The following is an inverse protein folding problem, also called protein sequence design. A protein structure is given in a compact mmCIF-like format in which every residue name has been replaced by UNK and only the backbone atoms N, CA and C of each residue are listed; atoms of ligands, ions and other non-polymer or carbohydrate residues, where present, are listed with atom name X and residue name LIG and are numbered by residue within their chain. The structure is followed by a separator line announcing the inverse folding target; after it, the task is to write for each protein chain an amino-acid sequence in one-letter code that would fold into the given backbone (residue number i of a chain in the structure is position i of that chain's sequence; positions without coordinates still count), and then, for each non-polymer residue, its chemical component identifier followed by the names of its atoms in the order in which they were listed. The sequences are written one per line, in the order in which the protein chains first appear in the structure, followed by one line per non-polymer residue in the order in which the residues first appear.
data_IF_207696720999
#
_entry.id   IF_207696720999
#
_cell.length_a   1.000
_cell.length_b   1.000
_cell.length_c   1.000
_cell.angle_alpha   90.00
_cell.angle_beta   90.00
_cell.angle_gamma   90.00
#
_symmetry.space_group_name_H-M   'P 1'
#
loop_
_entity.id
_entity.type
_entity.pdbx_description
1 polymer ?
#
# COMPACT_ATOMS: atom_id res chain seq x y z
N UNK A 1 -1.23 5.01 25.46
CA UNK A 1 -1.54 3.95 24.83
C UNK A 1 -0.80 2.75 24.67
N UNK A 2 0.22 2.92 24.60
CA UNK A 2 1.55 1.68 24.34
C UNK A 2 1.45 1.03 25.34
N UNK A 3 1.57 1.51 26.68
CA UNK A 3 1.61 0.91 27.89
C UNK A 3 -0.01 0.13 28.45
N UNK A 4 -0.95 0.42 27.59
CA UNK A 4 -2.40 -0.64 27.98
C UNK A 4 -2.21 -1.12 27.19
N UNK A 5 -1.79 -1.43 25.54
CA UNK A 5 -1.57 -2.95 25.14
C UNK A 5 -0.71 -4.16 25.47
N UNK A 6 0.80 -3.55 25.60
CA UNK A 6 0.97 -4.89 26.31
C UNK A 6 0.73 -5.13 28.07
N UNK A 7 0.39 -4.41 28.85
CA UNK A 7 -0.40 -5.17 30.31
C UNK A 7 -1.28 -6.03 29.49
N UNK A 8 -2.34 -5.47 28.61
CA UNK A 8 -4.19 -6.13 28.39
C UNK A 8 -3.20 -7.69 27.72
N UNK A 9 -2.17 -7.97 26.46
CA UNK A 9 -1.61 -8.94 26.21
C UNK A 9 -1.20 -9.84 27.26
N UNK A 10 -0.97 -9.75 28.15
CA UNK A 10 -0.23 -10.72 29.34
C UNK A 10 -1.62 -10.62 30.75
N UNK A 11 -2.35 -9.96 30.51
CA UNK A 11 -3.45 -9.94 31.67
C UNK A 11 -4.31 -10.89 31.24
N UNK A 12 -5.02 -10.62 30.10
CA UNK A 12 -6.27 -11.09 29.52
C UNK A 12 -6.34 -12.94 29.26
N UNK A 13 -4.71 -13.51 29.36
CA UNK A 13 -4.67 -14.85 28.82
C UNK A 13 -3.89 -15.65 29.67
N UNK A 14 -3.95 -15.65 30.81
CA UNK A 14 -3.46 -16.43 31.90
C UNK A 14 -3.54 -17.84 31.63
N UNK A 15 -4.21 -18.69 31.11
CA UNK A 15 -5.03 -19.98 30.91
C UNK A 15 -5.27 -20.65 29.95
N UNK A 16 -5.05 -20.21 28.68
CA UNK A 16 -4.98 -21.43 27.16
C UNK A 16 -3.60 -21.63 26.81
N UNK A 17 -3.57 -23.11 26.94
CA UNK A 17 -2.69 -23.87 26.26
C UNK A 17 -2.97 -24.33 25.35
N UNK A 18 -3.10 -23.31 23.75
CA UNK A 18 -2.67 -23.72 22.64
C UNK A 18 -2.17 -22.84 21.98
N UNK A 19 -1.07 -23.42 21.36
CA UNK A 19 -0.39 -22.16 20.59
C UNK A 19 -0.85 -21.28 19.19
N UNK A 20 -1.87 -21.40 19.15
CA UNK A 20 -2.41 -20.52 17.90
C UNK A 20 -2.67 -19.08 17.81
N UNK A 21 -1.84 -18.52 16.68
CA UNK A 21 -1.63 -17.40 16.48
C UNK A 21 -3.20 -16.85 16.50
N UNK A 22 -3.35 -16.10 17.87
CA UNK A 22 -4.67 -15.06 18.12
C UNK A 22 -4.31 -13.94 17.97
N UNK A 23 -5.04 -12.81 16.96
CA UNK A 23 -4.39 -11.70 16.78
C UNK A 23 -5.59 -11.06 17.40
N UNK A 24 -5.95 -10.16 18.42
CA UNK A 24 -6.60 -9.42 19.41
C UNK A 24 -6.84 -8.04 18.93
N UNK A 25 -7.62 -7.64 18.39
CA UNK A 25 -8.18 -6.06 18.19
C UNK A 25 -9.02 -5.53 18.93
N UNK A 26 -8.49 -4.49 19.70
CA UNK A 26 -9.66 -3.78 20.67
C UNK A 26 -10.65 -2.54 19.72
N UNK A 27 -11.68 -2.65 20.17
CA UNK A 27 -12.81 -2.10 19.77
C UNK A 27 -13.88 -1.37 20.95
N UNK A 28 -14.43 -0.25 20.58
CA UNK A 28 -15.51 0.23 21.49
C UNK A 28 -16.19 -0.96 22.68
N UNK A 29 -16.91 -1.89 22.00
CA UNK A 29 -17.44 -3.40 22.52
C UNK A 29 -16.57 -4.53 22.76
N UNK A 30 -15.40 -4.32 22.89
CA UNK A 30 -14.61 -5.22 23.76
C UNK A 30 -13.16 -5.40 23.20
N UNK A 31 -12.43 -6.59 22.81
CA UNK A 31 -11.55 -7.32 22.18
C UNK A 31 -12.10 -8.42 21.30
N UNK A 32 -12.19 -8.09 20.13
CA UNK A 32 -12.22 -8.98 18.79
C UNK A 32 -10.86 -10.25 18.83
N UNK A 33 -11.56 -11.36 18.70
CA UNK A 33 -10.12 -12.12 18.64
C UNK A 33 -10.73 -13.26 17.33
N UNK A 34 -9.83 -13.23 16.17
CA UNK A 34 -9.94 -14.47 15.79
C UNK A 34 -8.99 -15.31 15.19
N UNK A 35 -9.42 -16.85 15.39
CA UNK A 35 -8.71 -17.75 15.16
C UNK A 35 -8.27 -18.18 14.07
N UNK A 36 -7.22 -18.62 13.66
CA UNK A 36 -6.72 -19.60 12.36
C UNK A 36 -7.72 -20.57 12.38
N UNK A 37 -8.85 -20.38 11.13
CA UNK A 37 -9.93 -21.56 10.37
C UNK A 37 -11.07 -21.08 9.91
N UNK A 38 -11.67 -19.91 11.16
CA UNK A 38 -13.38 -19.43 11.04
C UNK A 38 -13.77 -19.01 11.92
N UNK A 39 -13.47 -19.15 13.03
CA UNK A 39 -14.17 -18.43 14.10
C UNK A 39 -13.51 -17.01 14.68
N UNK A 40 -14.70 -16.05 14.94
CA UNK A 40 -14.06 -14.63 15.86
C UNK A 40 -15.34 -14.86 17.06
N UNK A 41 -14.05 -14.24 18.01
CA UNK A 41 -14.89 -13.93 19.67
C UNK A 41 -14.75 -12.51 20.01
N UNK A 42 -15.37 -11.97 20.67
CA UNK A 42 -15.44 -10.77 20.97
C UNK A 42 -15.24 -11.25 22.59
N UNK A 43 -14.52 -10.83 23.05
CA UNK A 43 -13.98 -10.53 24.81
C UNK A 43 -14.39 -9.09 25.47
N UNK A 44 -14.73 -9.33 26.72
CA UNK A 44 -14.85 -7.82 27.55
C UNK A 44 -13.60 -7.74 27.81
N UNK A 45 -13.93 -6.20 27.76
CA UNK A 45 -11.93 -5.19 28.08
C UNK A 45 -12.06 -5.30 29.20
N UNK A 46 -12.89 -5.25 30.27
CA UNK A 46 -13.19 -5.32 31.49
C UNK A 46 -12.46 -7.04 32.51
N UNK A 47 -13.56 -7.89 31.85
CA UNK A 47 -13.30 -9.18 32.32
C UNK A 47 -12.47 -10.20 31.75
N UNK A 48 -12.23 -10.01 30.55
CA UNK A 48 -11.82 -10.96 29.32
C UNK A 48 -12.84 -12.08 28.74
N UNK A 49 -13.92 -12.07 29.78
CA UNK A 49 -15.21 -12.82 29.36
C UNK A 49 -15.85 -12.48 28.08
N UNK A 50 -15.73 -14.00 27.30
CA UNK A 50 -16.23 -14.20 25.52
C UNK A 50 -18.15 -13.38 26.13
N UNK A 51 -18.31 -12.70 25.03
CA UNK A 51 -19.75 -11.98 25.21
C UNK A 51 -20.54 -12.64 23.97
N UNK A 52 -19.97 -12.90 23.02
CA UNK A 52 -20.24 -13.78 21.68
C UNK A 52 -19.14 -14.37 21.06
N UNK A 53 -19.61 -15.55 20.26
CA UNK A 53 -18.69 -15.98 19.20
C UNK A 53 -19.67 -16.52 18.54
N UNK A 54 -18.95 -16.22 16.78
CA UNK A 54 -19.37 -16.80 15.44
C UNK A 54 -18.66 -17.45 14.74
N UNK A 55 -19.36 -18.29 13.81
CA UNK A 55 -18.46 -18.56 12.45
C UNK A 55 -18.39 -17.93 11.59
N UNK A 56 -16.85 -17.16 11.69
CA UNK A 56 -17.06 -16.09 10.40
C UNK A 56 -15.30 -15.93 9.98
N UNK A 57 -15.01 -16.23 9.02
CA UNK A 57 -13.54 -15.96 8.61
C UNK A 57 -13.90 -13.99 8.01
N UNK A 58 -12.83 -13.40 9.29
CA UNK A 58 -13.38 -11.80 9.08
C UNK A 58 -12.28 -11.29 7.95
N UNK A 59 -12.65 -10.33 6.91
CA UNK A 59 -11.96 -9.93 6.09
C UNK A 59 -12.18 -8.77 6.45
N UNK A 60 -12.97 -7.52 6.85
CA UNK A 60 -12.98 -6.28 7.68
C UNK A 60 -13.99 -6.26 8.69
N UNK A 61 -13.40 -5.15 9.52
CA UNK A 61 -14.48 -4.54 10.36
C UNK A 61 -14.33 -2.94 10.18
N UNK A 62 -15.09 -2.84 10.77
CA UNK A 62 -15.68 -1.16 10.72
C UNK A 62 -15.91 -0.88 12.47
N UNK A 63 -15.19 -0.19 12.99
CA UNK A 63 -15.80 0.35 14.40
C UNK A 63 -16.53 1.29 14.57
N UNK A 64 -16.51 1.95 13.56
CA UNK A 64 -17.55 3.00 13.40
C UNK A 64 -19.02 2.76 13.46
N UNK A 65 -19.43 1.88 12.37
CA UNK A 65 -20.56 0.90 11.91
C UNK A 65 -21.06 -0.05 13.18
N UNK A 66 -19.86 -0.69 13.71
CA UNK A 66 -20.45 -1.71 14.87
C UNK A 66 -20.24 -2.84 14.17
N UNK A 67 -19.80 -3.45 13.05
CA UNK A 67 -19.74 -4.24 12.45
C UNK A 67 -18.40 -4.84 11.79
N UNK A 68 -18.99 -6.57 11.57
CA UNK A 68 -17.27 -7.44 10.94
C UNK A 68 -18.15 -7.62 9.84
N UNK A 69 -17.44 -7.73 8.61
CA UNK A 69 -17.53 -8.33 7.48
C UNK A 69 -16.58 -9.56 7.13
N UNK A 70 -17.00 -11.00 7.16
CA UNK A 70 -16.63 -11.98 6.77
C UNK A 70 -17.28 -12.62 5.60
N UNK A 71 -16.76 -14.15 5.61
CA UNK A 71 -17.35 -15.11 4.68
C UNK A 71 -17.35 -16.12 5.50
N UNK A 72 -18.55 -17.31 5.04
CA UNK A 72 -18.42 -18.45 5.77
C UNK A 72 -17.88 -19.40 6.00
N UNK A 73 -16.64 -19.71 5.14
CA UNK A 73 -15.68 -20.32 5.37
C UNK A 73 -14.03 -19.69 3.93
N UNK A 74 -12.90 -19.75 3.85
CA UNK A 74 -12.24 -19.03 3.20
C UNK A 74 -12.89 -19.48 1.84
N UNK A 75 -13.52 -20.52 1.36
CA UNK A 75 -13.47 -21.13 0.30
C UNK A 75 -15.44 -20.58 -0.39
N UNK A 76 -16.07 -19.93 0.71
CA UNK A 76 -16.98 -19.41 0.69
C UNK A 76 -17.41 -18.35 -0.61
N UNK A 77 -18.11 -17.84 -1.19
CA UNK A 77 -18.56 -16.50 -2.02
C UNK A 77 -19.32 -15.82 -0.91
N UNK A 78 -20.32 -16.46 -0.06
CA UNK A 78 -21.05 -15.83 0.66
C UNK A 78 -20.22 -15.04 1.55
N UNK A 79 -20.34 -13.60 1.61
CA UNK A 79 -20.13 -12.39 2.49
C UNK A 79 -21.42 -11.83 3.24
N UNK A 80 -21.03 -12.02 4.87
CA UNK A 80 -22.19 -11.69 6.04
C UNK A 80 -21.04 -10.58 6.73
N UNK A 81 -22.12 -10.00 7.08
CA UNK A 81 -22.39 -8.71 7.96
C UNK A 81 -22.40 -9.47 9.54
N UNK A 82 -21.99 -9.16 10.91
CA UNK A 82 -22.31 -9.86 12.07
C UNK A 82 -21.95 -8.63 12.91
N UNK A 83 -23.08 -8.26 13.41
CA UNK A 83 -23.28 -6.83 14.63
C UNK A 83 -21.80 -7.00 15.44
N UNK A 84 -20.66 -6.43 15.74
CA UNK A 84 -19.90 -6.32 16.95
C UNK A 84 -20.44 -6.36 17.98
N UNK A 85 -21.61 -5.69 18.57
CA UNK A 85 -22.43 -5.56 19.66
C UNK A 85 -22.69 -6.67 20.11
N UNK A 86 -23.84 -7.14 19.25
CA UNK A 86 -24.50 -8.74 19.61
C UNK A 86 -24.29 -10.10 18.82
N UNK A 87 -23.14 -10.18 18.08
CA UNK A 87 -22.68 -11.04 17.64
C UNK A 87 -23.72 -11.78 16.39
N UNK A 88 -24.92 -11.51 16.27
CA UNK A 88 -25.43 -11.80 14.94
C UNK A 88 -25.62 -11.47 13.47
N UNK A 89 -26.12 -12.41 12.87
CA UNK A 89 -25.89 -11.81 11.43
C UNK A 89 -26.91 -10.27 11.17
N UNK A 90 -26.39 -9.41 10.51
CA UNK A 90 -27.17 -8.87 9.79
C UNK A 90 -27.64 -8.89 8.35
N UNK A 91 -27.06 -9.66 7.83
CA UNK A 91 -27.44 -9.35 6.34
C UNK A 91 -26.34 -10.50 5.50
N UNK A 92 -26.57 -11.37 4.75
CA UNK A 92 -25.51 -12.11 3.91
C UNK A 92 -25.82 -11.71 2.24
N UNK A 93 -24.71 -11.40 1.55
CA UNK A 93 -24.94 -11.40 0.11
C UNK A 93 -23.31 -12.53 -0.47
N UNK A 94 -23.88 -12.22 -2.11
CA UNK A 94 -22.88 -13.10 -2.73
C UNK A 94 -21.88 -12.34 -3.18
N UNK A 95 -20.54 -12.52 -2.81
CA UNK A 95 -19.20 -11.61 -3.45
C UNK A 95 -18.66 -12.52 -3.79
N UNK A 96 -18.08 -12.73 -4.39
CA UNK A 96 -17.05 -13.82 -5.08
C UNK A 96 -15.78 -13.23 -5.07
N UNK A 97 -14.50 -13.42 -4.24
CA UNK A 97 -13.02 -13.40 -3.91
C UNK A 97 -12.03 -14.39 -4.23
N UNK A 98 -12.00 -14.89 -5.50
CA UNK A 98 -11.15 -15.60 -6.10
C UNK A 98 -9.69 -14.66 -6.39
N UNK A 99 -10.65 -13.56 -6.27
CA UNK A 99 -9.05 -12.87 -6.77
C UNK A 99 -8.69 -11.97 -6.17
N UNK A 100 -8.86 -12.26 -4.30
CA UNK A 100 -9.08 -11.51 -3.21
C UNK A 100 -9.61 -10.11 -3.48
N UNK A 101 -9.63 -9.20 -2.45
CA UNK A 101 -9.90 -7.68 -2.48
C UNK A 101 -9.12 -7.20 -2.59
N UNK A 102 -9.09 -6.49 -3.70
CA UNK A 102 -7.77 -5.80 -4.20
C UNK A 102 -7.87 -3.81 -3.84
N UNK A 103 -9.18 -3.51 -3.48
CA UNK A 103 -9.15 -1.93 -2.98
C UNK A 103 -10.75 -2.25 -2.02
N UNK A 104 -10.73 -1.14 -1.50
CA UNK A 104 -11.85 -0.45 -0.87
C UNK A 104 -11.77 0.93 -0.68
N UNK A 105 -12.75 1.45 -0.96
CA UNK A 105 -12.88 3.09 -0.98
C UNK A 105 -13.94 3.23 -0.50
N UNK A 106 -14.09 4.16 0.46
CA UNK A 106 -14.86 4.92 1.21
C UNK A 106 -15.96 5.71 0.61
N UNK A 107 -17.19 5.29 0.58
CA UNK A 107 -17.89 6.42 -0.09
C UNK A 107 -18.83 7.88 1.21
N UNK A 108 -19.68 8.19 0.60
CA UNK A 108 -20.66 8.81 1.68
C UNK A 108 -21.84 7.83 3.17
N UNK A 109 -21.50 8.11 3.61
CA UNK A 109 -22.42 7.63 5.00
C UNK A 109 -21.96 5.55 4.74
N UNK A 110 -22.62 4.48 4.57
CA UNK A 110 -22.48 3.61 5.02
C UNK A 110 -21.79 2.46 3.69
N UNK A 111 -21.50 3.68 2.67
CA UNK A 111 -21.70 2.69 1.38
C UNK A 111 -20.25 2.70 0.88
N UNK A 112 -19.34 1.81 0.57
CA UNK A 112 -17.98 1.51 0.08
C UNK A 112 -18.27 0.93 -1.52
N UNK A 113 -17.18 0.96 -1.93
CA UNK A 113 -16.65 0.67 -3.26
C UNK A 113 -15.61 -0.59 -2.95
N UNK A 114 -15.85 -1.87 -3.28
CA UNK A 114 -15.10 -3.07 -3.47
C UNK A 114 -14.26 -3.47 -4.75
N UNK A 115 -13.45 -3.46 -5.31
CA UNK A 115 -12.78 -4.05 -5.91
C UNK A 115 -12.26 -5.70 -5.69
N UNK A 116 -12.68 -6.74 -5.94
CA UNK A 116 -12.93 -8.05 -5.54
C UNK A 116 -12.78 -8.79 -6.77
N UNK A 117 -13.86 -9.64 -7.33
CA UNK A 117 -13.78 -10.21 -8.69
C UNK A 117 -14.81 -9.46 -10.11
N UNK A 118 -15.52 -8.26 -9.01
CA UNK A 118 -15.82 -7.20 -9.49
C UNK A 118 -15.52 -6.03 -8.96
N UNK A 119 -16.27 -5.04 -9.40
CA UNK A 119 -15.95 -3.77 -8.93
C UNK A 119 -17.74 -3.72 -8.38
N UNK A 120 -17.78 -3.40 -6.67
CA UNK A 120 -18.83 -3.78 -5.94
C UNK A 120 -19.33 -2.59 -4.96
N UNK A 121 -20.39 -1.81 -5.19
CA UNK A 121 -21.17 -1.01 -3.90
C UNK A 121 -22.43 -1.27 -3.00
N UNK A 122 -21.16 -1.53 -1.89
CA UNK A 122 -22.05 -2.03 -1.40
C UNK A 122 -22.33 -1.50 -0.07
N UNK A 123 -23.32 -1.23 0.51
CA UNK A 123 -23.99 -0.39 1.61
C UNK A 123 -23.31 -1.59 2.93
N UNK A 124 -22.61 -1.26 3.75
CA UNK A 124 -21.84 -2.39 4.88
C UNK A 124 -23.83 -2.06 5.94
N UNK A 125 -24.06 -1.53 6.11
CA UNK A 125 -25.26 -1.78 7.14
C UNK A 125 -26.57 -2.70 6.78
N UNK A 126 -26.99 -2.28 5.41
CA UNK A 126 -28.26 -3.48 4.66
C UNK A 126 -27.83 -4.24 3.72
N UNK A 127 -27.03 -3.93 3.67
CA UNK A 127 -25.76 -5.27 2.25
C UNK A 127 -26.25 -5.13 0.75
N UNK A 128 -27.37 -3.71 0.83
CA UNK A 128 -27.80 -3.54 -0.47
C UNK A 128 -26.13 -3.11 -1.57
N UNK A 129 -26.74 -4.48 -2.56
CA UNK A 129 -25.16 -4.26 -3.35
C UNK A 129 -26.12 -4.44 -5.22
N UNK A 130 -24.61 -2.86 -5.28
CA UNK A 130 -24.72 -2.55 -7.03
C UNK A 130 -23.48 -3.39 -7.18
N UNK A 131 -23.61 -4.05 -8.68
CA UNK A 131 -21.85 -4.75 -8.92
C UNK A 131 -22.04 -4.21 -10.95
N UNK A 132 -20.77 -3.50 -10.90
CA UNK A 132 -20.05 -3.41 -12.17
C UNK A 132 -18.78 -4.80 -12.21
N UNK A 133 -19.49 -5.13 -13.90
CA UNK A 133 -18.58 -6.28 -13.95
C UNK A 133 -17.51 -6.00 -14.56
N UNK A 134 -16.14 -6.97 -14.38
CA UNK A 134 -14.74 -6.42 -14.43
C UNK A 134 -13.64 -8.03 -14.46
N UNK A 135 -12.58 -7.87 -14.81
CA UNK A 135 -11.47 -8.59 -14.82
C UNK A 135 -10.41 -8.44 -14.33
N UNK A 136 -10.82 -8.22 -13.17
CA UNK A 136 -9.16 -7.97 -11.94
C UNK A 136 -8.54 -8.94 -11.55
N UNK A 137 -8.71 -10.15 -12.58
CA UNK A 137 -7.38 -11.18 -12.01
C UNK A 137 -7.44 -12.07 -13.11
N UNK A 138 -6.31 -13.32 -13.40
CA UNK A 138 -5.94 -14.12 -14.42
C UNK A 138 -5.70 -15.35 -13.40
N UNK A 139 -5.86 -16.52 -14.44
CA UNK A 139 -5.44 -17.69 -14.09
C UNK A 139 -3.48 -17.68 -14.27
N UNK A 140 -2.64 -18.03 -13.82
CA UNK A 140 -1.39 -18.73 -13.71
C UNK A 140 -1.21 -19.74 -14.80
N UNK A 141 -1.62 -20.14 -15.93
CA UNK A 141 -1.58 -21.51 -16.45
C UNK A 141 0.49 -21.91 -16.44
N UNK A 142 1.43 -21.17 -16.15
CA UNK A 142 2.51 -22.31 -16.07
C UNK A 142 2.84 -22.23 -14.52
N UNK A 143 2.04 -21.89 -14.35
CA UNK A 143 2.22 -22.46 -11.92
C UNK A 143 1.33 -23.63 -12.52
N UNK A 144 0.43 -23.76 -12.95
CA UNK A 144 -0.60 -25.09 -12.93
C UNK A 144 -0.30 -25.92 -13.23
N UNK A 145 0.85 -26.19 -14.21
CA UNK A 145 1.14 -27.49 -14.87
C UNK A 145 2.85 -27.45 -13.70
N UNK A 146 3.33 -26.80 -12.64
CA UNK A 146 4.61 -26.89 -12.08
C UNK A 146 3.81 -27.83 -10.39
N UNK A 147 2.40 -27.57 -10.51
CA UNK A 147 2.20 -27.66 -8.93
C UNK A 147 1.10 -28.78 -8.82
N UNK A 148 1.48 -29.83 -9.44
CA UNK A 148 0.75 -31.59 -8.63
C UNK A 148 1.09 -31.53 -7.45
N UNK A 149 1.32 -30.61 -6.59
CA UNK A 149 1.77 -31.35 -5.31
C UNK A 149 2.15 -29.95 -4.30
N UNK A 150 1.20 -29.24 -3.57
CA UNK A 150 1.06 -29.02 -2.68
C UNK A 150 0.29 -27.45 -2.33
N UNK A 151 -0.99 -27.64 -1.75
CA UNK A 151 -1.59 -26.44 -1.71
C UNK A 151 -0.70 -25.97 0.03
N UNK A 152 -0.70 -24.92 -0.15
CA UNK A 152 -0.28 -23.98 0.72
C UNK A 152 -0.84 -22.86 0.86
N UNK A 153 -2.00 -22.53 1.45
CA UNK A 153 -2.38 -20.75 1.03
C UNK A 153 -2.01 -19.25 1.77
N UNK A 154 -1.27 -18.69 1.29
CA UNK A 154 -0.71 -17.69 1.70
C UNK A 154 -0.66 -16.78 1.22
N UNK A 155 -2.00 -15.83 2.25
CA UNK A 155 -2.66 -14.44 1.40
C UNK A 155 -1.89 -13.50 2.05
N UNK A 156 -1.28 -12.41 1.57
CA UNK A 156 -0.80 -11.35 2.23
C UNK A 156 -1.81 -9.94 1.28
N UNK A 157 -2.65 -9.59 2.24
CA UNK A 157 -3.06 -7.67 1.45
C UNK A 157 -2.41 -7.59 1.86
N UNK A 158 -2.24 -6.31 1.06
CA UNK A 158 -1.55 -4.97 1.85
C UNK A 158 -2.60 -4.07 2.04
N UNK A 159 -2.65 -3.39 3.34
CA UNK A 159 -3.05 -2.50 4.34
C UNK A 159 -3.07 -1.40 3.92
N UNK A 160 -4.20 -0.66 2.96
CA UNK A 160 -4.25 0.88 3.03
C UNK A 160 -5.08 1.11 4.56
N UNK A 161 -3.96 2.08 5.18
CA UNK A 161 -4.65 2.64 6.48
C UNK A 161 -5.27 3.91 5.98
N UNK A 162 -7.03 3.83 5.95
CA UNK A 162 -7.71 4.47 5.99
C UNK A 162 -8.61 4.71 7.32
N UNK A 163 -8.68 6.24 7.96
CA UNK A 163 -8.73 6.79 9.23
C UNK A 163 -10.14 5.22 9.88
N UNK A 164 -9.29 4.15 10.93
CA UNK A 164 -10.25 3.63 12.04
C UNK A 164 -11.41 2.52 11.12
N UNK A 165 -10.54 2.25 10.31
CA UNK A 165 -11.33 0.72 9.69
C UNK A 165 -10.17 -0.22 10.00
N UNK A 166 -9.89 -1.38 10.23
CA UNK A 166 -9.17 -2.32 10.62
C UNK A 166 -9.22 -3.85 9.51
N UNK A 167 -8.58 -3.61 8.52
CA UNK A 167 -8.52 -4.50 7.52
C UNK A 167 -7.59 -6.07 8.60
N UNK A 168 -8.62 -6.55 8.15
CA UNK A 168 -7.90 -8.31 8.23
C UNK A 168 -7.72 -9.09 6.96
N UNK A 169 -6.38 -8.55 6.68
CA UNK A 169 -6.18 -8.95 5.30
C UNK A 169 -5.70 -10.39 4.74
N UNK A 170 -6.32 -11.36 5.05
CA UNK A 170 -6.87 -12.54 4.68
C UNK A 170 -7.33 -12.83 3.97
N UNK A 171 -8.16 -12.51 2.58
CA UNK A 171 -8.46 -13.37 1.75
C UNK A 171 -8.20 -14.10 1.33
N UNK A 172 -8.80 -15.44 1.46
CA UNK A 172 -7.90 -16.26 0.59
C UNK A 172 -8.33 -16.02 -0.96
N UNK A 173 -7.26 -16.62 -1.59
CA UNK A 173 -6.66 -16.32 -2.64
C UNK A 173 -6.65 -18.05 -3.54
N UNK A 174 -7.23 -18.00 -4.31
CA UNK A 174 -7.44 -19.86 -5.22
C UNK A 174 -5.97 -19.35 -5.71
N UNK A 175 -5.48 -20.57 -5.75
CA UNK A 175 -4.27 -21.22 -6.25
C UNK A 175 -3.98 -20.88 -7.49
N UNK A 176 -2.81 -20.23 -8.13
CA UNK A 176 -2.25 -20.22 -9.49
C UNK A 176 -2.93 -19.13 -9.89
N UNK A 177 -3.70 -18.30 -9.01
CA UNK A 177 -4.16 -17.07 -9.47
C UNK A 177 -2.78 -15.24 -9.87
N UNK A 178 -3.40 -14.49 -10.49
CA UNK A 178 -2.76 -13.57 -10.89
C UNK A 178 -3.65 -12.24 -10.24
N UNK A 179 -3.42 -11.78 -9.18
CA UNK A 179 -4.90 -10.85 -8.42
C UNK A 179 -4.08 -9.07 -8.93
N UNK A 180 -4.78 -8.21 -8.73
CA UNK A 180 -4.24 -6.65 -8.49
C UNK A 180 -4.31 -6.19 -10.40
N UNK A 181 -4.84 -6.94 -11.10
CA UNK A 181 -4.67 -6.59 -12.24
C UNK A 181 -5.92 -5.31 -12.55
N UNK A 182 -6.07 -4.50 -11.82
CA UNK A 182 -6.62 -3.24 -12.27
C UNK A 182 -6.24 -2.06 -11.57
N UNK A 183 -6.70 -1.05 -12.15
CA UNK A 183 -5.99 0.10 -11.25
C UNK A 183 -6.96 0.43 -10.03
N UNK A 184 -6.09 1.74 -9.38
CA UNK A 184 -7.40 2.26 -8.24
C UNK A 184 -8.59 3.14 -8.93
N UNK A 185 -9.11 3.01 -7.90
CA UNK A 185 -11.09 3.71 -8.36
C UNK A 185 -10.18 5.14 -7.94
N UNK A 186 -11.30 6.01 -8.99
CA UNK A 186 -11.14 7.48 -9.01
C UNK A 186 -12.47 7.75 -9.11
N UNK A 187 -12.64 8.81 -7.79
CA UNK A 187 -14.14 9.75 -7.64
C UNK A 187 -14.38 10.77 -7.73
N UNK A 188 -14.74 11.14 -8.81
CA UNK A 188 -14.76 12.82 -8.85
C UNK A 188 -15.96 13.00 -9.33
N UNK A 189 -16.60 14.19 -9.38
CA UNK A 189 -17.88 14.75 -9.63
C UNK A 189 -19.11 13.82 -9.95
N UNK A 190 -19.12 13.16 -8.94
CA UNK A 190 -20.29 11.86 -8.86
C UNK A 190 -20.01 10.95 -10.11
N UNK A 191 -18.93 11.05 -10.68
CA UNK A 191 -18.57 9.80 -11.29
C UNK A 191 -17.08 8.64 -11.09
N UNK A 192 -16.97 7.48 -11.10
CA UNK A 192 -15.94 6.55 -10.98
C UNK A 192 -15.42 6.56 -12.04
N UNK A 193 -13.90 6.19 -12.31
CA UNK A 193 -12.85 5.90 -13.17
C UNK A 193 -12.49 5.04 -12.57
N UNK A 194 -12.39 3.44 -12.92
CA UNK A 194 -11.68 2.58 -12.79
C UNK A 194 -10.78 1.84 -14.26
N UNK A 195 -10.34 0.88 -14.00
CA UNK A 195 -9.98 -0.09 -15.08
C UNK A 195 -9.32 -1.47 -15.28
N UNK A 196 -9.50 -2.40 -15.74
CA UNK A 196 -9.51 -3.50 -15.68
C UNK A 196 -8.56 -4.14 -16.37
N UNK A 197 -8.34 -5.25 -16.91
CA UNK A 197 -7.10 -5.78 -17.70
C UNK A 197 -7.27 -5.23 -19.29
N UNK A 198 -8.76 -4.79 -20.01
CA UNK A 198 -8.55 -4.74 -21.16
C UNK A 198 -9.49 -3.62 -21.50
N UNK A 199 -10.07 -2.31 -20.22
CA UNK A 199 -11.51 -1.78 -20.81
C UNK A 199 -10.69 -0.30 -19.44
N UNK A 200 -10.54 0.99 -19.60
CA UNK A 200 -10.82 1.81 -18.62
C UNK A 200 -12.53 2.72 -19.13
N UNK A 201 -12.82 2.54 -18.52
CA UNK A 201 -14.60 3.26 -17.52
C UNK A 201 -14.52 4.17 -16.90
N UNK A 202 -15.55 4.72 -17.12
CA UNK A 202 -16.03 6.14 -16.25
C UNK A 202 -17.69 5.67 -16.40
N UNK A 203 -18.26 5.88 -14.83
CA UNK A 203 -19.91 5.48 -14.89
C UNK A 203 -19.78 6.39 -13.76
N UNK A 204 -21.07 6.10 -13.82
CA UNK A 204 -22.10 7.34 -12.89
C UNK A 204 -21.92 6.35 -11.56
N UNK A 205 -22.93 6.90 -10.32
CA UNK A 205 -23.01 6.00 -9.12
C UNK A 205 -24.03 5.38 -9.18
N UNK A 206 -24.74 4.54 -10.16
CA UNK A 206 -25.60 3.85 -10.34
C UNK A 206 -24.94 2.52 -11.54
N UNK A 207 -23.12 3.00 -11.91
CA UNK A 207 -22.75 1.58 -12.56
C UNK A 207 -23.16 2.10 -14.01
N UNK A 208 -23.80 2.64 -14.70
CA UNK A 208 -24.25 2.91 -15.88
C UNK A 208 -23.01 3.64 -16.65
N UNK A 209 -22.41 3.16 -17.59
CA UNK A 209 -21.17 3.97 -18.34
C UNK A 209 -21.37 4.96 -19.24
N UNK A 210 -20.85 5.71 -18.76
CA UNK A 210 -20.72 6.98 -19.68
C UNK A 210 -19.79 7.18 -20.92
N UNK A 211 -18.82 6.40 -20.63
CA UNK A 211 -18.20 6.12 -21.35
C UNK A 211 -16.79 4.75 -21.37
N UNK A 212 -16.60 3.99 -22.14
CA UNK A 212 -15.62 3.24 -22.10
C UNK A 212 -15.02 3.16 -23.30
N UNK A 213 -13.09 2.85 -22.87
CA UNK A 213 -12.22 2.30 -24.02
C UNK A 213 -11.28 0.89 -23.93
N UNK A 214 -11.26 0.32 -24.79
CA UNK A 214 -10.72 -1.15 -24.80
C UNK A 214 -9.12 -0.72 -25.12
N UNK A 215 -8.31 -1.43 -24.38
CA UNK A 215 -6.82 -1.05 -24.07
C UNK A 215 -6.32 -1.71 -26.08
N UNK A 216 -5.84 -1.32 -26.78
CA UNK A 216 -5.21 -1.86 -27.69
C UNK A 216 -4.12 -3.22 -27.24
N UNK A 217 -4.16 -4.35 -28.10
CA UNK A 217 -3.46 -4.98 -28.07
C UNK A 217 -2.20 -5.74 -26.97
N UNK A 218 -2.79 -4.66 -25.83
CA UNK A 218 -2.00 -4.71 -24.45
C UNK A 218 -3.15 -5.62 -23.17
N UNK A 219 -2.46 -6.31 -22.54
CA UNK A 219 -3.23 -6.66 -21.63
C UNK A 219 -2.25 -5.75 -20.37
N UNK A 220 -4.08 -4.86 -20.00
CA UNK A 220 -3.34 -3.82 -18.74
C UNK A 220 -3.47 -4.75 -17.11
N UNK A 221 -2.03 -4.89 -16.68
CA UNK A 221 -2.00 -4.81 -14.98
C UNK A 221 -2.38 -4.18 -14.44
N UNK A 222 -1.33 -3.84 -12.56
CA UNK A 222 -1.58 -3.39 -11.81
C UNK A 222 -1.60 -2.04 -12.54
N UNK A 223 -2.37 -0.58 -12.70
CA UNK A 223 -2.18 0.51 -12.56
C UNK A 223 -2.58 1.45 -12.09
N UNK A 224 -2.04 2.57 -11.73
CA UNK A 224 -2.54 3.78 -11.41
C UNK A 224 -3.44 4.81 -12.19
N UNK A 225 -4.57 5.27 -11.66
CA UNK A 225 -5.61 6.18 -12.54
C UNK A 225 -4.97 7.71 -11.52
N UNK A 226 -4.92 9.07 -12.39
CA UNK A 226 -5.20 9.94 -11.96
C UNK A 226 -5.23 11.04 -12.76
N UNK A 227 -6.14 12.24 -12.24
CA UNK A 227 -6.56 13.18 -13.03
C UNK A 227 -5.71 14.95 -12.71
N UNK A 228 -5.55 15.20 -13.72
CA UNK A 228 -4.46 16.40 -13.68
C UNK A 228 -4.85 17.27 -15.13
N UNK A 229 -5.21 18.55 -15.10
CA UNK A 229 -5.47 19.46 -16.23
C UNK A 229 -6.87 19.44 -16.70
N UNK A 230 -7.86 18.39 -16.26
CA UNK A 230 -9.32 17.74 -17.25
C UNK A 230 -8.82 16.60 -18.01
N UNK A 231 -7.57 16.06 -17.97
CA UNK A 231 -7.08 14.79 -18.26
C UNK A 231 -7.04 13.62 -17.41
N UNK A 232 -7.50 12.73 -17.91
CA UNK A 232 -7.14 10.90 -17.06
C UNK A 232 -5.86 10.35 -17.29
N UNK A 233 -5.01 10.00 -16.77
CA UNK A 233 -3.85 9.80 -16.96
C UNK A 233 -3.86 8.02 -16.63
N UNK A 234 -2.77 7.04 -17.07
CA UNK A 234 -3.14 5.81 -16.97
C UNK A 234 -1.96 5.21 -16.73
N UNK A 235 -1.05 5.14 -15.25
CA UNK A 235 0.07 4.28 -15.48
C UNK A 235 0.20 2.75 -15.30
N UNK A 236 0.42 1.99 -16.12
CA UNK A 236 0.37 0.65 -16.29
C UNK A 236 1.79 0.18 -15.69
N UNK A 237 2.10 -0.64 -14.23
CA UNK A 237 2.77 -0.57 -14.02
C UNK A 237 3.66 -2.00 -14.60
N UNK A 238 3.10 -3.26 -15.60
CA UNK A 238 3.77 -4.28 -16.09
C UNK A 238 3.30 -5.74 -14.74
N UNK A 239 2.80 -5.78 -14.24
CA UNK A 239 2.69 -6.49 -13.11
C UNK A 239 1.74 -6.65 -12.62
N UNK A 240 1.75 -8.08 -12.28
CA UNK A 240 0.24 -8.60 -11.25
C UNK A 240 0.86 -8.88 -9.76
N UNK A 241 -0.06 -9.83 -8.88
CA UNK A 241 0.64 -10.16 -7.83
C UNK A 241 -0.06 -12.10 -7.69
N UNK A 242 0.79 -12.86 -7.55
CA UNK A 242 1.20 -14.48 -7.78
C UNK A 242 0.23 -14.59 -6.35
N UNK A 243 -1.12 -15.22 -6.41
CA UNK A 243 -1.87 -15.68 -5.27
C UNK A 243 -2.13 -14.28 -4.11
N UNK A 244 -1.75 -13.05 -4.64
CA UNK A 244 -1.80 -11.43 -3.80
C UNK A 244 -0.52 -11.50 -2.92
N UNK A 245 0.64 -12.19 -3.09
CA UNK A 245 1.61 -11.79 -2.56
C UNK A 245 3.04 -11.36 -3.42
N UNK A 246 3.62 -11.95 -4.66
CA UNK A 246 5.09 -11.53 -5.29
C UNK A 246 4.27 -10.58 -6.30
N UNK A 247 5.61 -10.11 -6.49
CA UNK A 247 5.07 -9.25 -8.34
C UNK A 247 5.25 -10.52 -9.29
N UNK A 248 4.57 -10.49 -10.22
CA UNK A 248 4.62 -11.06 -11.65
C UNK A 248 4.33 -10.79 -12.83
N UNK A 249 5.67 -10.33 -13.62
CA UNK A 249 5.56 -9.69 -14.92
C UNK A 249 4.28 -10.15 -15.76
N UNK A 250 3.31 -9.40 -15.90
CA UNK A 250 1.65 -9.22 -16.22
C UNK A 250 1.81 -8.30 -17.40
N UNK A 251 1.19 -7.83 -19.09
CA UNK A 251 1.41 -7.20 -19.93
C UNK A 251 2.62 -6.71 -19.79
N UNK A 252 2.60 -5.71 -20.59
CA UNK A 252 3.54 -4.38 -21.08
C UNK A 252 3.32 -3.53 -20.04
N UNK A 253 4.05 -2.60 -19.46
CA UNK A 253 4.01 -1.58 -19.11
C UNK A 253 3.98 -0.37 -19.86
N UNK A 254 3.29 0.67 -19.66
CA UNK A 254 2.83 2.06 -20.66
C UNK A 254 2.01 2.95 -19.55
N UNK A 255 2.16 3.98 -20.34
CA UNK A 255 1.40 5.29 -19.80
C UNK A 255 0.55 5.49 -20.96
N UNK A 256 -0.58 6.24 -20.35
CA UNK A 256 -1.56 6.57 -21.69
C UNK A 256 -2.57 7.66 -21.09
N UNK A 257 -3.24 8.94 -21.66
CA UNK A 257 -3.58 10.06 -21.31
C UNK A 257 -5.40 10.02 -21.98
N UNK A 258 -6.30 10.21 -21.64
CA UNK A 258 -7.69 9.97 -22.16
C UNK A 258 -8.22 11.45 -21.46
N UNK A 259 -8.50 11.78 -22.36
CA UNK A 259 -9.87 12.86 -21.97
C UNK A 259 -10.94 12.28 -21.27
N UNK A 260 -11.09 13.30 -20.29
CA UNK A 260 -12.04 12.95 -19.34
C UNK A 260 -13.30 12.63 -19.56
N UNK A 261 -13.99 13.47 -20.23
CA UNK A 261 -14.97 13.62 -20.49
C UNK A 261 -15.60 12.87 -21.37
N UNK A 262 -14.97 12.29 -22.36
CA UNK A 262 -15.58 11.31 -23.40
C UNK A 262 -14.58 10.23 -23.49
N UNK A 263 -13.45 9.82 -22.82
CA UNK A 263 -12.75 8.95 -22.96
C UNK A 263 -11.84 8.67 -23.97
N UNK A 264 -11.52 9.52 -24.77
CA UNK A 264 -10.82 9.94 -25.87
C UNK A 264 -9.48 9.60 -25.66
N UNK A 265 -8.67 8.72 -26.58
CA UNK A 265 -7.39 8.81 -26.21
C UNK A 265 -6.24 9.93 -26.66
N UNK A 266 -5.79 10.92 -25.85
CA UNK A 266 -5.23 11.37 -26.54
C UNK A 266 -3.20 11.01 -26.75
N UNK A 267 -3.07 10.15 -25.70
CA UNK A 267 -2.02 9.60 -26.46
C UNK A 267 -1.35 8.36 -25.45
N UNK A 268 -1.07 7.20 -26.12
CA UNK A 268 -0.60 6.08 -25.96
C UNK A 268 1.12 5.28 -25.69
N UNK A 269 1.34 5.60 -24.82
CA UNK A 269 3.15 5.36 -25.00
C UNK A 269 3.44 3.70 -24.02
N UNK A 270 3.90 2.69 -24.75
CA UNK A 270 4.31 1.57 -24.35
C UNK A 270 5.59 1.83 -24.15
N UNK A 271 5.99 1.45 -23.07
CA UNK A 271 7.41 1.94 -22.27
C UNK A 271 8.15 0.74 -22.61
N UNK A 272 8.04 -0.67 -22.74
CA UNK A 272 8.90 -1.73 -23.26
C UNK A 272 8.27 -2.83 -24.35
N UNK A 273 8.52 -3.14 -24.81
CA UNK A 273 8.68 -3.80 -26.21
C UNK A 273 8.41 -5.24 -25.82
N UNK A 274 8.94 -5.53 -24.17
CA UNK A 274 8.99 -7.07 -23.99
C UNK A 274 8.22 -6.90 -22.70
N UNK A 275 7.87 -8.15 -22.01
CA UNK A 275 7.15 -8.05 -20.56
C UNK A 275 8.53 -7.76 -19.34
N UNK A 276 7.85 -6.72 -18.75
CA UNK A 276 8.82 -5.94 -18.28
C UNK A 276 7.81 -5.25 -17.07
N UNK A 277 8.12 -4.92 -16.22
CA UNK A 277 7.70 -3.91 -14.90
C UNK A 277 8.09 -2.70 -14.27
N UNK A 278 7.91 -1.97 -14.03
CA UNK A 278 8.19 -0.39 -13.41
C UNK A 278 7.97 -0.75 -11.89
N UNK A 279 9.38 -1.27 -11.26
CA UNK A 279 9.93 -1.04 -9.77
C UNK A 279 9.13 -0.18 -9.01
N UNK A 280 9.45 0.70 -9.83
CA UNK A 280 8.89 2.25 -8.60
C UNK A 280 8.66 3.45 -9.76
N UNK A 281 7.93 3.96 -9.24
CA UNK A 281 7.59 5.54 -10.53
C UNK A 281 7.21 6.68 -8.80
N UNK A 282 7.57 7.80 -9.67
CA UNK A 282 7.24 8.92 -8.94
C UNK A 282 6.84 10.02 -9.73
N UNK A 283 5.30 10.32 -9.10
CA UNK A 283 5.08 11.24 -10.01
C UNK A 283 5.04 12.96 -9.33
N UNK A 284 5.53 13.68 -9.93
CA UNK A 284 5.68 15.11 -9.23
C UNK A 284 4.19 15.58 -10.35
N UNK A 285 4.32 17.39 -10.03
CA UNK A 285 3.11 18.34 -10.70
C UNK A 285 3.47 18.05 -12.14
N UNK A 286 4.39 18.27 -13.07
CA UNK A 286 4.49 18.06 -14.32
C UNK A 286 4.89 17.09 -14.93
N UNK A 287 5.58 15.96 -14.29
CA UNK A 287 6.38 14.72 -14.92
C UNK A 287 5.88 13.24 -13.58
N UNK A 288 6.11 12.35 -14.64
CA UNK A 288 6.32 10.78 -14.27
C UNK A 288 7.99 10.65 -14.76
N UNK A 289 8.40 10.20 -13.45
CA UNK A 289 9.85 9.12 -13.49
C UNK A 289 9.13 7.55 -13.27
N UNK A 290 10.22 6.77 -14.10
CA UNK A 290 9.54 5.56 -13.67
C UNK A 290 10.88 4.61 -13.90
N UNK A 291 11.28 3.99 -12.77
CA UNK A 291 12.37 2.77 -12.99
C UNK A 291 11.97 1.14 -13.64
N UNK A 292 12.86 0.77 -14.16
CA UNK A 292 12.95 -0.57 -14.57
C UNK A 292 14.26 -1.41 -14.01
N UNK A 293 14.15 -2.74 -13.85
CA UNK A 293 15.36 -3.16 -13.26
C UNK A 293 16.76 -2.62 -14.15
N UNK A 294 16.62 -2.30 -15.41
CA UNK A 294 17.24 -2.05 -16.23
C UNK A 294 17.55 -0.96 -17.50
N UNK A 295 16.53 0.31 -16.77
CA UNK A 295 16.49 1.43 -17.36
C UNK A 295 15.60 2.19 -16.30
N UNK A 296 15.45 3.55 -16.77
CA UNK A 296 14.19 4.72 -16.66
C UNK A 296 13.81 5.48 -17.29
N UNK A 297 12.67 5.84 -17.49
CA UNK A 297 12.00 6.62 -18.50
C UNK A 297 11.48 8.15 -17.55
N UNK A 298 11.35 8.97 -18.31
CA UNK A 298 10.71 9.63 -17.89
C UNK A 298 9.82 10.83 -18.42
N UNK A 299 8.45 11.26 -18.29
CA UNK A 299 7.40 12.05 -19.44
C UNK A 299 6.96 13.19 -18.67
N UNK A 300 7.04 13.86 -19.35
CA UNK A 300 6.02 15.14 -18.88
C UNK A 300 4.95 14.65 -19.20
N UNK A 301 4.22 15.27 -18.19
CA UNK A 301 2.55 15.02 -18.54
C UNK A 301 1.65 15.62 -19.55
N UNK A 302 2.28 16.37 -20.08
CA UNK A 302 0.99 17.48 -20.94
C UNK A 302 2.03 16.80 -22.56
N UNK A 303 2.77 16.25 -22.66
CA UNK A 303 3.78 15.86 -23.53
C UNK A 303 3.32 14.69 -24.11
N UNK A 304 3.68 13.84 -25.22
CA UNK A 304 3.08 12.70 -25.52
C UNK A 304 4.29 11.95 -25.94
N UNK A 305 5.65 12.21 -25.85
CA UNK A 305 6.84 11.81 -25.59
C UNK A 305 7.67 11.49 -24.56
N UNK A 306 8.05 9.97 -24.69
CA UNK A 306 8.56 9.02 -23.45
C UNK A 306 9.69 9.41 -23.51
N UNK A 307 10.75 9.95 -22.53
CA UNK A 307 12.54 9.65 -22.68
C UNK A 307 12.72 8.37 -21.80
N UNK A 308 13.05 7.63 -22.45
CA UNK A 308 13.54 6.39 -22.18
C UNK A 308 15.57 6.10 -22.21
N UNK A 309 15.94 5.73 -21.11
CA UNK A 309 17.46 5.06 -21.25
C UNK A 309 17.89 3.91 -20.53
N UNK A 310 18.54 3.22 -21.45
CA UNK A 310 19.09 1.85 -20.39
C UNK A 310 20.02 2.29 -19.29
N UNK A 311 19.69 1.64 -18.11
CA UNK A 311 20.73 1.32 -17.03
C UNK A 311 21.51 0.25 -17.43
N UNK A 312 23.01 0.67 -17.10
CA UNK A 312 23.86 -0.62 -16.91
C UNK A 312 24.10 -1.36 -15.87
N UNK A 313 23.40 -2.42 -15.52
CA UNK A 313 23.07 -3.38 -14.33
C UNK A 313 24.53 -3.70 -14.25
N UNK A 314 25.53 -4.23 -14.82
CA UNK A 314 26.44 -4.80 -14.83
C UNK A 314 27.64 -3.90 -14.17
N UNK A 315 27.73 -2.45 -14.10
CA UNK A 315 28.33 -1.60 -13.65
C UNK A 315 28.21 -0.93 -12.19
N UNK A 316 26.58 -0.88 -12.16
CA UNK A 316 26.06 0.10 -11.65
C UNK A 316 25.16 -0.54 -10.89
N UNK A 317 24.61 -1.84 -10.35
CA UNK A 317 23.78 -2.70 -9.99
C UNK A 317 22.43 -2.45 -10.38
N UNK A 318 20.91 -2.84 -10.20
CA UNK A 318 19.96 -2.89 -10.48
C UNK A 318 19.20 -1.69 -9.67
N UNK A 319 18.25 -0.76 -10.47
CA UNK A 319 17.88 0.03 -10.13
C UNK A 319 16.43 -0.65 -8.77
N UNK A 320 16.08 -0.33 -7.65
CA UNK A 320 15.16 -0.56 -6.43
C UNK A 320 14.10 0.43 -6.41
N UNK A 321 14.65 2.06 -5.90
CA UNK A 321 13.58 2.73 -5.86
C UNK A 321 14.03 4.06 -6.46
N UNK A 322 13.01 4.72 -6.47
CA UNK A 322 13.08 6.54 -6.42
C UNK A 322 13.09 6.84 -4.86
N UNK A 323 13.70 7.84 -4.57
CA UNK A 323 13.57 8.09 -3.08
C UNK A 323 12.87 9.58 -2.92
N UNK A 324 11.24 9.19 -2.47
CA UNK A 324 10.74 10.66 -2.72
C UNK A 324 10.99 10.95 -0.97
N UNK A 325 11.05 12.58 -1.56
CA UNK A 325 10.97 13.55 0.14
C UNK A 325 12.65 13.95 0.03
N UNK A 326 12.97 14.43 1.35
CA UNK A 326 14.35 14.74 1.76
C UNK A 326 15.09 14.27 2.20
N UNK A 327 16.10 14.17 1.39
CA UNK A 327 17.25 13.38 2.40
C UNK A 327 18.44 13.82 2.89
N UNK A 328 19.44 13.60 3.57
CA UNK A 328 20.71 14.61 3.65
C UNK A 328 21.77 13.13 3.88
N UNK A 329 22.85 14.34 3.15
CA UNK A 329 24.27 13.77 2.67
C UNK A 329 25.07 14.37 3.80
N UNK A 330 26.09 13.61 4.95
CA UNK A 330 27.29 14.15 5.52
C UNK A 330 28.59 14.42 4.62
N UNK A 331 29.39 15.64 4.78
CA UNK A 331 30.24 15.24 4.07
C UNK A 331 31.20 14.25 5.18
N UNK A 332 32.46 14.35 4.50
CA UNK A 332 33.47 12.95 5.46
C UNK A 332 33.82 13.82 6.56
N UNK A 333 34.04 14.62 6.92
CA UNK A 333 34.25 15.33 8.16
C UNK A 333 33.11 16.14 8.83
N UNK A 334 31.69 15.76 8.65
CA UNK A 334 30.67 15.64 9.15
C UNK A 334 30.10 16.82 9.61
N UNK A 335 30.61 18.28 9.82
CA UNK A 335 30.41 19.38 9.89
C UNK A 335 29.16 19.99 9.99
N UNK A 336 28.46 19.53 8.69
CA UNK A 336 27.44 19.71 8.10
C UNK A 336 26.52 18.88 7.39
N UNK A 337 24.74 19.17 7.46
CA UNK A 337 24.18 17.83 6.49
C UNK A 337 23.48 18.89 5.23
N UNK A 338 23.86 18.37 3.92
CA UNK A 338 23.28 18.78 3.28
C UNK A 338 22.12 18.31 2.86
N UNK A 339 20.90 19.22 2.67
CA UNK A 339 19.71 18.33 2.27
C UNK A 339 19.46 17.97 0.68
N UNK A 340 19.55 16.76 0.60
CA UNK A 340 19.22 16.42 -0.54
C UNK A 340 17.75 16.07 -1.13
N UNK A 341 16.39 17.16 -2.12
CA UNK A 341 15.59 16.88 -2.15
C UNK A 341 14.91 17.13 -3.96
N UNK A 342 14.02 16.17 -4.16
CA UNK A 342 13.23 16.27 -5.25
C UNK A 342 13.26 17.83 -5.31
N UNK A 343 13.96 19.01 -6.42
CA UNK A 343 14.05 20.36 -6.36
C UNK A 343 13.49 20.61 -7.78
N UNK A 344 12.35 19.96 -8.65
CA UNK A 344 11.54 20.13 -9.90
C UNK A 344 12.38 19.71 -10.88
N UNK A 345 14.11 19.37 -11.03
CA UNK A 345 14.86 19.26 -12.05
C UNK A 345 15.67 18.03 -11.97
N UNK A 346 15.97 17.82 -10.90
CA UNK A 346 16.31 16.49 -10.29
C UNK A 346 15.99 15.34 -9.38
N UNK A 347 16.20 13.98 -9.56
CA UNK A 347 15.15 12.65 -8.70
C UNK A 347 16.75 12.06 -8.03
N UNK A 348 15.92 11.40 -6.96
CA UNK A 348 17.19 10.50 -6.09
C UNK A 348 16.86 9.19 -6.56
N UNK A 349 17.38 8.40 -7.01
CA UNK A 349 17.19 6.98 -6.94
C UNK A 349 18.24 6.10 -6.30
N UNK A 350 18.10 4.77 -6.44
CA UNK A 350 19.08 4.25 -5.22
C UNK A 350 18.81 2.36 -6.11
N UNK A 351 20.43 2.03 -6.25
CA UNK A 351 19.95 0.34 -6.23
C UNK A 351 20.49 -0.60 -5.77
N UNK A 352 20.48 -1.52 -5.92
CA UNK A 352 20.74 -3.22 -5.20
C UNK A 352 21.68 -3.42 -4.31
N UNK A 353 22.47 -2.33 -4.30
CA UNK A 353 24.07 -2.05 -3.98
C UNK A 353 24.22 -0.94 -3.07
N UNK A 354 22.99 -0.19 -2.78
CA UNK A 354 23.08 0.84 -2.04
C UNK A 354 23.37 2.08 -2.01
N UNK A 355 23.76 2.57 -3.38
CA UNK A 355 23.74 3.60 -4.05
C UNK A 355 23.24 4.66 -4.70
N UNK A 356 23.14 6.00 -4.18
CA UNK A 356 22.11 7.18 -4.18
C UNK A 356 22.68 7.63 -5.78
N UNK A 357 21.84 8.01 -6.57
CA UNK A 357 22.44 8.69 -7.69
C UNK A 357 21.35 9.84 -8.09
N UNK A 358 21.92 11.06 -8.32
CA UNK A 358 20.68 12.19 -8.53
C UNK A 358 21.02 12.52 -10.29
N UNK A 359 19.64 12.54 -10.40
CA UNK A 359 19.63 12.49 -12.13
C UNK A 359 18.64 12.98 -12.50
N UNK A 360 19.14 13.93 -13.56
CA UNK A 360 18.38 15.14 -14.11
C UNK A 360 17.15 14.76 -15.09
N UNK A 361 16.66 15.53 -15.87
CA UNK A 361 15.36 15.39 -16.30
C UNK A 361 15.52 14.66 -17.85
N UNK A 362 17.02 14.65 -18.11
CA UNK A 362 17.80 13.82 -19.49
C UNK A 362 17.74 12.06 -19.23
N UNK A 363 17.85 12.26 -17.71
CA UNK A 363 18.08 10.67 -17.07
C UNK A 363 19.76 10.70 -17.13
N UNK A 364 20.59 11.61 -17.16
CA UNK A 364 21.74 11.66 -16.99
C UNK A 364 22.16 11.88 -15.32
N UNK A 365 22.72 11.20 -15.03
CA UNK A 365 23.38 11.23 -13.42
C UNK A 365 24.47 12.07 -13.83
N UNK A 366 24.19 13.29 -12.53
CA UNK A 366 24.50 14.53 -12.16
C UNK A 366 25.49 14.22 -11.02
N UNK A 367 24.69 13.27 -10.38
CA UNK A 367 25.83 13.29 -9.01
C UNK A 367 25.85 11.57 -8.55
N UNK A 368 26.81 10.93 -7.19
CA UNK A 368 26.14 9.47 -6.90
C UNK A 368 26.85 10.19 -5.52
N UNK A 369 26.52 9.15 -4.69
CA UNK A 369 26.14 9.10 -3.23
C UNK A 369 26.30 8.23 -3.02
N UNK A 370 27.37 7.46 -1.93
CA UNK A 370 27.53 6.11 -0.85
C UNK A 370 26.79 5.85 -0.02
N UNK A 371 26.04 5.12 0.24
CA UNK A 371 24.43 4.63 1.37
C UNK A 371 25.32 4.92 2.30
N UNK A 372 26.39 5.32 2.79
CA UNK A 372 26.71 5.49 4.60
C UNK A 372 27.01 7.10 4.87
N UNK A 373 26.68 7.74 3.57
CA UNK A 373 26.91 9.38 3.69
C UNK A 373 25.36 9.84 3.71
N UNK A 374 24.22 8.81 3.43
CA UNK A 374 23.04 8.96 3.35
C UNK A 374 22.19 9.21 4.92
N UNK A 375 21.52 10.05 5.02
CA UNK A 375 20.61 9.99 6.07
C UNK A 375 19.52 10.27 5.75
N UNK A 376 18.19 9.18 6.15
CA UNK A 376 16.76 9.74 6.04
C UNK A 376 15.95 10.29 7.12
N UNK A 377 15.11 11.58 7.28
CA UNK A 377 14.17 11.91 8.28
C UNK A 377 13.33 10.43 8.71
N UNK A 378 13.77 10.70 10.16
CA UNK A 378 12.50 9.69 10.67
C UNK A 378 12.00 10.15 11.84
N UNK A 379 12.55 11.32 12.59
CA UNK A 379 11.30 11.91 13.58
C UNK A 379 11.51 13.22 13.20
N UNK A 380 10.39 14.51 13.30
CA UNK A 380 10.02 15.27 13.62
C UNK A 380 10.36 16.45 14.75
N UNK A 381 10.64 16.86 14.86
CA UNK A 381 10.88 17.62 16.16
C UNK A 381 10.33 18.95 16.09
N UNK A 382 10.14 19.85 17.09
CA UNK A 382 9.19 21.35 17.19
C UNK A 382 11.02 21.93 15.91
N UNK A 383 11.88 21.83 17.01
CA UNK A 383 12.95 22.66 16.36
C UNK A 383 14.13 22.09 15.66
N UNK A 384 14.19 20.59 15.61
CA UNK A 384 15.07 19.63 15.64
C UNK A 384 14.35 18.28 14.31
N UNK A 385 15.18 18.05 13.91
CA UNK A 385 15.01 16.74 12.49
C UNK A 385 15.45 15.98 13.10
N UNK A 386 15.39 14.71 13.54
CA UNK A 386 15.87 13.20 13.19
C UNK A 386 16.07 12.60 12.30
N UNK A 387 17.34 12.47 11.87
CA UNK A 387 17.92 11.97 11.01
C UNK A 387 18.41 10.73 11.26
N UNK A 388 18.39 9.65 10.41
CA UNK A 388 18.91 8.20 10.95
C UNK A 388 19.75 7.63 9.52
N UNK A 389 20.56 6.80 9.68
CA UNK A 389 20.95 5.64 9.20
C UNK A 389 22.09 4.62 9.83
N UNK A 390 20.82 3.62 9.63
CA UNK A 390 21.87 2.26 10.27
C UNK A 390 22.50 2.07 11.91
N UNK A 391 21.26 2.71 12.58
CA UNK A 391 21.64 2.89 14.40
C UNK A 391 22.38 3.92 14.42
N UNK A 392 22.52 5.42 13.34
CA UNK A 392 23.16 6.34 13.64
C UNK A 392 22.21 7.62 13.59
N UNK A 393 21.57 7.93 14.04
CA UNK A 393 20.80 8.92 14.61
C UNK A 393 21.38 10.57 14.97
N UNK A 394 21.56 11.37 14.12
CA UNK A 394 21.84 12.52 14.28
C UNK A 394 20.23 14.00 14.67
N UNK A 395 20.38 14.35 15.16
CA UNK A 395 19.29 15.63 15.66
C UNK A 395 20.19 17.22 14.70
N UNK A 396 19.60 17.27 14.07
CA UNK A 396 20.52 18.22 13.12
C UNK A 396 18.92 19.60 13.36
N UNK A 397 19.47 20.86 13.14
CA UNK A 397 18.53 22.13 13.14
C UNK A 397 18.36 22.67 11.70
N UNK A 398 17.35 22.71 11.24
CA UNK A 398 16.62 23.16 10.09
C UNK A 398 17.96 23.82 8.62
N UNK A 399 18.80 23.81 9.44
CA UNK A 399 20.17 24.76 8.52
C UNK A 399 20.73 23.12 8.18
N UNK A 400 20.54 22.22 8.98
CA UNK A 400 21.22 21.28 8.56
C UNK A 400 22.91 20.81 9.59
N UNK A 401 22.79 21.69 10.91
CA UNK A 401 23.73 21.58 11.79
C UNK A 401 23.44 20.53 13.06
N UNK A 402 24.35 19.35 13.10
CA UNK A 402 24.58 18.86 13.79
C UNK A 402 24.27 19.38 15.34
N UNK A 403 23.08 19.01 16.21
CA UNK A 403 23.66 19.53 17.56
C UNK A 403 23.51 18.47 18.84
N UNK A 404 23.16 16.86 17.98
CA UNK A 404 23.34 15.78 18.87
C UNK A 404 23.14 14.60 17.90
N UNK A 405 24.35 13.64 18.72
CA UNK A 405 23.94 12.16 18.07
C UNK A 405 24.12 11.16 18.83
N UNK A 406 23.29 10.01 18.61
CA UNK A 406 22.38 8.94 19.60
C UNK A 406 22.66 7.65 18.50
N UNK A 407 23.48 7.00 18.91
CA UNK A 407 24.03 5.57 18.59
C UNK A 407 22.80 4.36 19.05
N UNK A 408 22.32 4.24 18.59
CA UNK A 408 20.63 3.29 19.02
C UNK A 408 19.91 2.56 17.81
N UNK A 409 19.34 1.13 17.85
CA UNK A 409 18.79 1.15 16.94
C UNK A 409 17.19 0.93 17.76
N UNK A 410 16.25 1.69 16.69
CA UNK A 410 14.96 1.54 17.52
C UNK A 410 14.23 1.35 16.64
N UNK A 411 12.68 0.15 16.89
CA UNK A 411 11.40 -0.27 15.96
C UNK A 411 10.26 1.18 16.10
N UNK A 412 10.57 2.03 16.84
CA UNK A 412 9.56 3.10 17.12
C UNK A 412 9.74 4.07 17.86
N UNK A 413 9.75 5.19 17.19
CA UNK A 413 9.83 6.58 18.10
C UNK A 413 8.65 7.57 17.97
N UNK A 414 8.26 8.35 19.33
CA UNK A 414 7.37 8.96 19.31
C UNK A 414 7.67 10.41 20.42
N UNK A 415 7.58 11.67 19.78
CA UNK A 415 7.97 13.07 19.93
C UNK A 415 5.97 13.21 21.47
N UNK A 416 6.75 13.54 22.68
CA UNK A 416 5.68 13.77 23.59
C UNK A 416 6.55 15.04 24.18
N UNK A 417 5.94 16.22 23.75
CA UNK A 417 6.13 17.57 24.19
C UNK A 417 7.47 17.75 23.76
N UNK A 418 8.58 18.00 24.36
CA UNK A 418 9.98 18.02 24.04
C UNK A 418 10.71 17.19 24.08
N UNK A 419 9.83 15.68 24.65
CA UNK A 419 10.79 14.34 24.80
C UNK A 419 10.33 13.37 23.62
N UNK A 420 11.44 12.54 23.34
CA UNK A 420 11.38 11.31 22.26
C UNK A 420 11.82 10.10 23.02
N UNK A 421 10.53 9.62 22.83
CA UNK A 421 10.14 8.29 23.43
C UNK A 421 10.62 7.25 22.55
N UNK A 422 11.48 6.37 22.53
CA UNK A 422 12.15 5.37 21.53
C UNK A 422 11.83 4.38 22.37
N UNK A 423 11.82 3.01 21.44
CA UNK A 423 11.18 1.64 21.63
C UNK A 423 12.29 0.90 20.49
N UNK A 424 13.52 0.35 21.27
CA UNK A 424 14.47 -0.07 20.49
C UNK A 424 14.16 -1.92 20.47
N UNK A 425 15.28 -2.70 19.89
CA UNK A 425 14.57 -3.85 19.34
C UNK A 425 14.79 -4.60 20.34
N UNK A 426 15.02 -4.41 21.79
CA UNK A 426 15.22 -5.30 22.95
C UNK A 426 13.84 -4.83 23.65
N UNK A 427 12.80 -4.24 22.96
CA UNK A 427 11.94 -3.34 23.92
C UNK A 427 11.77 -3.12 25.06
N UNK A 428 12.51 -1.81 25.10
CA UNK A 428 13.23 -0.97 26.03
C UNK A 428 12.88 -0.14 25.52
N UNK A 429 12.24 0.63 26.66
CA UNK A 429 11.91 2.22 26.57
C UNK A 429 13.10 3.23 26.83
N UNK A 430 13.15 4.08 25.94
CA UNK A 430 14.30 5.38 26.22
C UNK A 430 13.72 6.39 25.88
N UNK A 431 13.91 7.28 26.46
CA UNK A 431 13.51 8.69 27.26
C UNK A 431 14.64 9.33 26.89
N UNK A 432 14.22 10.34 25.95
CA UNK A 432 15.67 11.21 25.66
C UNK A 432 14.71 12.65 25.83
N UNK A 433 15.59 13.46 27.11
CA UNK A 433 14.92 15.20 27.03
C UNK A 433 15.76 15.63 26.11
N UNK A 434 15.24 16.72 25.38
CA UNK A 434 15.80 17.03 24.03
C UNK A 434 16.88 18.54 24.81
N UNK A 435 15.97 19.15 25.79
CA UNK A 435 16.38 20.35 26.11
C UNK A 435 17.48 19.93 27.12
N UNK A 436 18.05 18.91 27.64
CA UNK A 436 19.04 18.39 28.84
C UNK A 436 20.33 17.65 28.18
N UNK A 437 19.87 17.19 26.75
CA UNK A 437 20.67 16.90 25.76
C UNK A 437 21.58 17.56 24.65
N UNK A 438 21.40 18.68 24.49
CA UNK A 438 21.48 19.81 23.83
C UNK A 438 22.70 20.96 24.85
N UNK A 439 22.41 20.81 25.60
CA UNK A 439 22.70 21.92 26.80
C UNK A 439 24.75 21.06 26.49
#
# INVERSE_FOLDING_TARGET
MCHLLTRYQSTIFPNHKSCVRKKGVPFQEGVLISEIGSKISLLSKETGAKKWEADLFPVYVDDSLGLVLGYNSPTSNKLRAVSLKFGNDLWENKIPHQYGWNEVLDLEHNKRLIVADALHKLDFMTGELLTYPGKPGAHDTKAALLQGLAAVAVGVAGGVATGGAYYYSYVPIANNTITGLTSNILSQDSLYYWADRQHISCMDTAFNVVWQTEFPDVKASRSQLFVQDGKLFMLNYGYGLREGASRKKYGRPFIACYNLLNGEEIFFNQLSVKKDMIEDALRTEDALYMLFDDGMAYQELMDSVVNIVPWDTKQRGKLEAILPGTFYAANKDTTAFQSLAYNGEHCLVYNDQGVIYEVDKDLNISKTYERERIYSPSIQLKDYLCIGNRGNYWFIHEMGMPVAHLQTDFKKGQVIGNKLLLLNYENQFLFIDLDEAIE
#
